data_IF_498697158582
#
_entry.id   IF_498697158582
#
_cell.length_a   1.000
_cell.length_b   1.000
_cell.length_c   1.000
_cell.angle_alpha   90.00
_cell.angle_beta   90.00
_cell.angle_gamma   90.00
#
_symmetry.space_group_name_H-M   'P 1'
#
loop_
_entity.id
_entity.type
_entity.pdbx_description
1 polymer ?
#
# COMPACT_ATOMS: atom_id res chain seq x y z
N UNK A 1 16.47 13.41 -8.86
CA UNK A 1 16.67 12.63 -7.99
C UNK A 1 15.73 11.62 -7.40
N UNK A 2 16.26 10.17 -7.49
CA UNK A 2 15.07 9.14 -7.25
C UNK A 2 14.27 8.96 -5.75
N UNK A 3 13.26 9.57 -5.95
CA UNK A 3 12.40 9.69 -4.89
C UNK A 3 12.40 7.85 -3.86
N UNK A 4 12.95 7.55 -2.66
CA UNK A 4 12.98 6.70 -2.39
C UNK A 4 11.32 6.59 -2.01
N UNK A 5 11.22 4.92 -2.57
CA UNK A 5 9.69 4.68 -2.57
C UNK A 5 9.65 4.83 -0.97
N UNK A 6 7.91 4.97 -0.57
CA UNK A 6 7.15 5.58 0.75
C UNK A 6 7.10 3.90 0.94
N UNK A 7 7.57 3.71 2.63
CA UNK A 7 7.30 2.55 3.00
C UNK A 7 5.59 2.39 3.09
N UNK A 8 5.59 1.02 2.79
CA UNK A 8 4.23 0.42 3.04
C UNK A 8 3.10 0.90 3.88
N UNK A 9 3.84 0.65 5.51
CA UNK A 9 3.66 0.85 6.66
C UNK A 9 2.63 2.42 6.95
N UNK A 10 3.51 3.03 5.83
CA UNK A 10 2.77 4.97 5.97
C UNK A 10 2.11 5.04 5.28
N UNK A 11 1.53 4.31 3.89
CA UNK A 11 0.46 4.28 3.82
C UNK A 11 -0.80 3.59 3.84
N UNK A 12 -0.45 2.22 4.55
CA UNK A 12 -1.53 1.94 5.46
C UNK A 12 -1.74 2.61 6.95
N UNK A 13 -0.85 3.26 7.13
CA UNK A 13 -1.11 4.28 8.27
C UNK A 13 -1.72 5.58 7.58
N UNK A 14 -2.09 6.23 6.93
CA UNK A 14 -2.59 7.10 6.31
C UNK A 14 -3.95 6.69 5.44
N UNK A 15 -3.89 5.45 5.17
CA UNK A 15 -5.77 4.76 5.13
C UNK A 15 -6.09 4.82 6.53
N UNK A 16 -5.67 4.35 7.04
CA UNK A 16 -5.97 4.17 8.70
C UNK A 16 -6.88 5.52 9.47
N UNK A 17 -5.41 6.45 9.08
CA UNK A 17 -6.28 7.68 9.39
C UNK A 17 -7.03 8.26 8.49
N UNK A 18 -7.59 7.89 7.42
CA UNK A 18 -8.45 8.36 6.59
C UNK A 18 -9.62 8.10 7.10
N UNK A 19 -9.44 6.52 7.20
CA UNK A 19 -11.05 6.06 7.89
C UNK A 19 -10.86 6.45 9.39
N UNK A 20 -10.18 6.19 10.20
CA UNK A 20 -10.49 6.09 11.75
C UNK A 20 -10.48 7.55 12.70
N UNK A 21 -10.24 8.80 11.69
CA UNK A 21 -10.07 10.10 11.79
C UNK A 21 -8.86 10.27 13.37
N UNK A 22 -8.48 9.31 13.75
CA UNK A 22 -7.89 9.03 15.13
C UNK A 22 -6.20 8.65 14.77
N UNK A 23 -5.00 9.38 14.64
CA UNK A 23 -3.76 8.33 14.83
C UNK A 23 -3.31 7.27 15.56
N UNK A 24 -3.84 7.59 16.59
CA UNK A 24 -3.60 6.74 17.85
C UNK A 24 -4.16 5.24 17.62
N UNK A 25 -5.55 5.45 16.62
CA UNK A 25 -6.55 4.46 16.42
C UNK A 25 -5.93 3.77 15.29
N UNK A 26 -5.57 4.45 14.34
CA UNK A 26 -4.55 4.42 13.11
C UNK A 26 -3.70 3.14 12.59
N UNK A 27 -2.50 3.67 14.12
CA UNK A 27 -1.48 3.08 14.91
C UNK A 27 -1.81 1.74 14.97
N UNK A 28 -2.57 1.42 15.59
CA UNK A 28 -3.52 -0.06 16.18
C UNK A 28 -3.75 -0.43 14.85
N UNK A 29 -4.46 0.08 14.20
CA UNK A 29 -5.20 -0.94 13.23
C UNK A 29 -3.81 -1.28 12.04
N UNK A 30 -3.15 -0.16 11.91
CA UNK A 30 -2.04 -1.22 10.98
C UNK A 30 -0.51 -1.73 11.63
N UNK A 31 -1.05 -1.82 12.61
CA UNK A 31 0.04 -3.15 13.75
C UNK A 31 1.25 -2.51 14.24
N UNK A 32 1.08 -0.94 13.91
CA UNK A 32 2.42 0.25 14.22
C UNK A 32 2.49 0.60 15.59
N UNK A 33 4.47 0.73 15.93
CA UNK A 33 4.38 1.23 17.06
C UNK A 33 4.52 3.03 16.98
N UNK A 34 3.52 3.48 17.82
CA UNK A 34 3.52 4.89 17.52
C UNK A 34 4.62 6.02 17.54
N UNK A 35 5.28 5.43 17.87
CA UNK A 35 6.75 6.84 17.66
C UNK A 35 7.40 6.23 16.12
N UNK A 36 7.06 4.89 15.44
CA UNK A 36 7.76 4.55 14.31
C UNK A 36 6.89 5.39 13.59
N UNK A 37 5.31 5.72 13.90
CA UNK A 37 4.06 5.88 12.72
C UNK A 37 4.69 7.88 12.55
N UNK A 38 4.50 8.43 13.93
CA UNK A 38 5.11 9.89 14.02
C UNK A 38 6.17 9.88 13.27
N UNK A 39 7.36 9.31 13.36
CA UNK A 39 8.58 9.75 12.80
C UNK A 39 8.46 9.33 11.11
N UNK A 40 7.45 8.33 10.57
CA UNK A 40 7.36 7.88 9.30
C UNK A 40 6.49 9.29 8.70
N UNK A 41 5.28 9.59 9.30
CA UNK A 41 5.02 11.35 8.75
C UNK A 41 5.82 12.20 8.75
N UNK A 42 6.39 12.49 9.72
CA UNK A 42 6.91 13.72 9.96
C UNK A 42 8.74 13.68 8.85
N UNK A 43 8.59 12.43 8.27
CA UNK A 43 9.68 12.35 7.29
C UNK A 43 9.15 12.27 5.98
N UNK A 44 7.74 12.58 5.54
CA UNK A 44 6.84 12.81 4.66
C UNK A 44 6.71 14.39 4.56
N UNK A 45 6.35 14.88 5.65
CA UNK A 45 6.24 16.53 5.63
C UNK A 45 7.41 17.12 6.28
N UNK A 46 8.57 16.98 5.54
CA UNK A 46 9.67 17.13 5.15
C UNK A 46 9.66 17.71 3.79
N UNK A 47 9.06 17.66 3.31
CA UNK A 47 9.21 17.81 1.98
C UNK A 47 8.25 18.87 1.98
N UNK A 48 8.73 20.43 0.97
CA UNK A 48 8.55 21.66 1.33
C UNK A 48 6.99 21.98 0.79
N UNK A 49 5.98 22.51 1.44
CA UNK A 49 4.21 22.56 1.11
C UNK A 49 3.28 20.98 1.26
N UNK A 50 4.38 20.28 2.39
CA UNK A 50 3.73 18.93 2.46
C UNK A 50 2.99 19.43 4.13
N UNK A 51 1.72 19.25 4.43
CA UNK A 51 1.62 18.74 5.41
C UNK A 51 0.33 17.70 5.39
N UNK A 52 0.69 16.19 6.15
CA UNK A 52 -0.50 15.24 5.67
C UNK A 52 -1.37 15.29 6.75
N UNK A 53 -1.63 15.45 7.97
CA UNK A 53 -2.33 15.33 9.31
C UNK A 53 -2.68 16.83 9.50
N UNK A 54 -4.15 16.94 10.05
CA UNK A 54 -4.74 17.74 10.68
C UNK A 54 -4.18 17.54 12.03
N UNK A 55 -3.74 18.04 13.38
CA UNK A 55 -4.06 17.00 14.25
C UNK A 55 -4.67 18.62 15.46
N UNK A 56 -5.79 17.98 16.04
CA UNK A 56 -6.38 18.85 16.60
C UNK A 56 -6.47 18.02 18.20
N UNK A 57 -7.37 18.78 19.26
CA UNK A 57 -7.88 18.03 20.49
C UNK A 57 -9.27 16.93 20.06
N UNK A 58 -9.09 16.56 19.38
CA UNK A 58 -10.81 15.57 19.24
C UNK A 58 -9.79 14.38 17.99
N UNK A 59 -8.30 14.42 17.82
CA UNK A 59 -7.68 13.73 16.96
C UNK A 59 -6.67 14.01 15.66
N UNK A 60 -6.81 13.28 14.59
CA UNK A 60 -6.19 13.36 13.95
C UNK A 60 -6.63 13.03 12.41
N UNK A 61 -6.55 13.92 11.16
CA UNK A 61 -7.56 13.15 10.28
C UNK A 61 -6.17 13.70 9.20
N UNK A 62 -6.85 13.58 7.75
CA UNK A 62 -6.00 13.58 6.93
C UNK A 62 -6.13 15.62 6.31
N UNK A 63 -5.16 16.05 5.96
CA UNK A 63 -5.55 17.31 5.40
C UNK A 63 -5.86 17.30 3.89
N UNK A 64 -6.79 18.69 3.60
CA UNK A 64 -6.35 18.87 2.44
C UNK A 64 -5.82 19.15 1.39
N UNK A 65 -4.10 18.91 1.13
CA UNK A 65 -3.01 19.33 0.81
C UNK A 65 -2.74 18.68 -0.19
N UNK A 66 -3.64 18.29 -1.02
CA UNK A 66 -3.69 17.38 -2.45
C UNK A 66 -3.45 16.33 -2.42
N UNK A 67 -3.25 15.10 -1.05
CA UNK A 67 -3.05 14.48 -0.60
C UNK A 67 -4.20 13.26 -0.81
N UNK A 68 -4.68 12.76 -2.03
CA UNK A 68 -6.26 11.98 -1.33
C UNK A 68 -5.61 10.84 -1.07
N UNK A 69 -5.71 9.91 -0.10
CA UNK A 69 -5.73 8.49 -0.49
C UNK A 69 -7.08 7.44 -0.26
N UNK A 70 -7.38 6.74 -1.18
CA UNK A 70 -8.30 6.12 -2.02
C UNK A 70 -7.61 4.59 -2.44
N UNK A 71 -8.18 3.37 -1.75
CA UNK A 71 -8.20 2.50 -1.95
C UNK A 71 -9.27 1.34 -3.00
N UNK A 72 -8.98 1.27 -4.31
CA UNK A 72 -9.80 0.27 -4.92
C UNK A 72 -9.33 -0.54 -5.43
N UNK A 73 -10.10 -2.17 -5.67
CA UNK A 73 -9.88 -3.35 -5.87
C UNK A 73 -10.37 -3.35 -7.52
N UNK A 74 -8.90 -3.67 -8.45
CA UNK A 74 -9.31 -4.00 -9.66
C UNK A 74 -8.31 -5.21 -10.35
N UNK A 75 -8.44 -5.50 -11.59
CA UNK A 75 -7.83 -6.56 -11.73
C UNK A 75 -6.42 -6.16 -12.76
N UNK A 76 -5.22 -6.89 -12.39
CA UNK A 76 -3.74 -6.62 -12.99
C UNK A 76 -3.81 -5.54 -14.06
N UNK A 77 -4.80 -5.66 -14.83
CA UNK A 77 -4.80 -4.94 -16.50
C UNK A 77 -5.49 -3.46 -16.06
N UNK A 78 -6.40 -3.56 -15.72
CA UNK A 78 -6.82 -2.41 -14.83
C UNK A 78 -6.22 -1.20 -13.99
N UNK A 79 -5.57 -2.02 -13.37
CA UNK A 79 -4.42 -0.97 -12.10
C UNK A 79 -3.21 -0.43 -13.27
N UNK A 80 -2.36 -1.39 -14.12
CA UNK A 80 -1.63 -0.84 -15.18
C UNK A 80 -2.32 0.44 -15.80
N UNK A 81 -3.73 0.40 -16.39
CA UNK A 81 -4.35 1.34 -17.78
C UNK A 81 -4.44 2.90 -16.20
N UNK A 82 -4.98 2.39 -15.23
CA UNK A 82 -5.03 3.60 -14.31
C UNK A 82 -3.55 4.53 -13.78
N UNK A 83 -2.98 3.58 -13.66
CA UNK A 83 -1.49 4.04 -13.41
C UNK A 83 -1.07 5.04 -14.46
N UNK A 84 -1.28 4.05 -15.90
CA UNK A 84 -0.59 5.29 -17.16
C UNK A 84 -1.17 6.45 -17.38
N UNK A 85 -2.71 6.07 -17.29
CA UNK A 85 -3.90 7.37 -17.10
C UNK A 85 -3.57 8.22 -16.00
N UNK A 86 -2.53 8.23 -15.33
CA UNK A 86 -2.91 9.03 -13.80
C UNK A 86 -4.11 9.17 -12.79
N UNK A 87 -5.20 8.17 -13.43
CA UNK A 87 -6.02 7.90 -12.32
C UNK A 87 -5.65 7.41 -10.65
N UNK A 88 -4.14 6.79 -10.83
CA UNK A 88 -3.94 6.60 -9.45
C UNK A 88 -2.12 6.49 -9.75
N UNK A 89 -1.55 7.12 -8.64
CA UNK A 89 -0.06 6.98 -8.55
C UNK A 89 0.84 6.09 -7.66
N UNK A 90 -0.06 4.71 -7.35
CA UNK A 90 0.36 3.89 -7.09
C UNK A 90 -0.39 2.56 -7.15
N UNK A 91 -0.26 1.37 -7.35
CA UNK A 91 -0.98 0.43 -7.93
C UNK A 91 -0.01 -0.86 -6.97
N UNK A 92 -0.86 -2.27 -6.56
CA UNK A 92 -0.38 -3.28 -6.23
C UNK A 92 -1.07 -4.37 -7.24
N UNK A 93 -0.09 -5.28 -7.83
CA UNK A 93 -0.22 -5.93 -8.75
C UNK A 93 0.17 -7.52 -8.01
N UNK A 94 -0.58 -8.55 -8.21
CA UNK A 94 0.26 -10.11 -8.42
C UNK A 94 0.79 -10.35 -9.68
N UNK A 95 1.43 -11.01 -9.63
CA UNK A 95 1.91 -11.81 -10.84
C UNK A 95 3.67 -12.08 -11.17
N UNK A 96 3.88 -12.97 -12.02
CA UNK A 96 4.85 -14.22 -12.07
C UNK A 96 6.19 -13.32 -12.71
N UNK A 97 6.01 -12.34 -12.85
CA UNK A 97 7.47 -11.31 -14.16
C UNK A 97 6.29 -9.60 -13.60
N UNK A 98 7.68 -8.66 -13.25
CA UNK A 98 7.00 -6.97 -13.13
C UNK A 98 6.85 -6.89 -14.91
N UNK A 99 5.95 -6.04 -14.48
CA UNK A 99 5.29 -5.36 -15.59
C UNK A 99 6.39 -4.29 -16.03
N UNK A 100 5.97 -3.88 -17.45
CA UNK A 100 7.48 -3.05 -18.51
C UNK A 100 6.33 -1.81 -18.25
N UNK A 101 7.18 -0.82 -18.93
CA UNK A 101 6.89 0.56 -19.04
C UNK A 101 6.28 1.75 -18.05
N UNK A 102 6.85 0.70 -16.52
CA UNK A 102 6.25 1.42 -15.31
C UNK A 102 7.56 0.88 -14.31
N UNK A 103 7.69 2.11 -13.14
CA UNK A 103 8.93 1.40 -11.96
C UNK A 103 7.50 0.59 -11.39
N UNK A 104 8.66 -0.41 -10.55
CA UNK A 104 7.71 -1.72 -9.93
C UNK A 104 8.73 -1.39 -8.65
N UNK A 105 8.42 -2.11 -7.50
CA UNK A 105 9.17 -2.76 -6.08
C UNK A 105 8.24 -3.97 -6.13
N UNK A 106 9.58 -5.07 -5.57
CA UNK A 106 8.39 -6.57 -4.81
C UNK A 106 8.61 -6.27 -3.56
N UNK A 107 7.68 -6.22 -3.02
CA UNK A 107 6.71 -6.12 -1.79
C UNK A 107 6.75 -7.27 -0.70
N UNK A 108 6.40 -8.33 -1.36
CA UNK A 108 5.88 -9.46 -1.42
C UNK A 108 6.46 -10.76 -2.48
N UNK A 109 6.26 -11.97 -1.99
CA UNK A 109 6.04 -13.29 -1.91
C UNK A 109 5.11 -13.83 -1.54
N UNK A 110 4.41 -14.77 -2.67
CA UNK A 110 3.29 -15.71 -1.99
C UNK A 110 3.68 -16.90 -2.57
N UNK A 111 3.52 -17.81 -1.76
CA UNK A 111 3.79 -19.84 -1.95
C UNK A 111 2.44 -20.24 -2.48
N UNK A 112 2.38 -20.43 -3.99
CA UNK A 112 1.35 -21.68 -4.55
C UNK A 112 1.54 -22.75 -4.30
N UNK A 113 0.14 -23.37 -3.62
CA UNK A 113 0.04 -24.46 -3.36
C UNK A 113 -1.17 -25.13 -4.37
N UNK A 114 -0.44 -26.27 -4.80
CA UNK A 114 -1.46 -27.74 -5.74
C UNK A 114 -2.59 -28.36 -4.64
N UNK A 115 -3.70 -28.07 -5.22
CA UNK A 115 -4.28 -28.89 -4.18
C UNK A 115 -5.55 -29.37 -5.22
N UNK A 116 -5.45 -30.79 -5.02
CA UNK A 116 -6.20 -31.76 -5.72
C UNK A 116 -6.92 -33.03 -5.06
N UNK A 117 -7.97 -33.65 -5.22
CA UNK A 117 -8.62 -34.86 -4.22
C UNK A 117 -7.46 -36.35 -4.30
N UNK A 118 -7.26 -36.46 -2.61
CA UNK A 118 -6.75 -37.48 -2.64
C UNK A 118 -6.49 -38.58 -3.48
N UNK A 119 -7.37 -38.86 -4.82
CA UNK A 119 -7.08 -39.86 -5.98
C UNK A 119 -7.02 -39.39 -6.93
N UNK A 120 -6.33 -38.25 -7.24
CA UNK A 120 -6.00 -37.01 -8.22
C UNK A 120 -5.11 -38.30 -9.66
N UNK A 121 -5.02 -38.55 -10.42
CA UNK A 121 -4.04 -39.09 -11.05
C UNK A 121 -3.16 -38.30 -11.42
N UNK A 122 -2.19 -37.84 -11.28
CA UNK A 122 -0.81 -36.64 -11.01
C UNK A 122 -0.84 -36.99 -9.68
N UNK A 123 -0.60 -37.67 -8.56
CA UNK A 123 -0.52 -37.82 -7.31
C UNK A 123 1.06 -38.24 -7.57
N UNK A 124 1.86 -37.36 -7.77
CA UNK A 124 3.38 -37.74 -7.68
C UNK A 124 4.07 -36.74 -8.47
N UNK A 125 3.23 -36.67 -9.92
CA UNK A 125 4.31 -35.08 -10.62
C UNK A 125 3.72 -34.38 -9.83
N UNK A 126 5.60 -33.38 -8.98
CA UNK A 126 5.57 -32.20 -8.91
C UNK A 126 5.21 -31.15 -10.14
N UNK A 127 4.79 -30.32 -10.19
CA UNK A 127 4.55 -28.95 -11.31
C UNK A 127 5.99 -28.49 -11.62
N UNK A 128 6.41 -28.72 -12.89
CA UNK A 128 8.08 -28.23 -13.76
C UNK A 128 7.66 -26.70 -13.57
#
# INVERSE_FOLDING_TARGET
>A
MSTPWPDLGVLELLVAVAEHGSLSAAVRAAGMAQPNASRSISRLERHPGVTLLHRSTRGSTLTDSGVRVEVHVYNTHDVLDSLREGGCDVGFIEGPRPPRGVNHLTVAHDEMVLVAPRDHPGRGAAPR
#
